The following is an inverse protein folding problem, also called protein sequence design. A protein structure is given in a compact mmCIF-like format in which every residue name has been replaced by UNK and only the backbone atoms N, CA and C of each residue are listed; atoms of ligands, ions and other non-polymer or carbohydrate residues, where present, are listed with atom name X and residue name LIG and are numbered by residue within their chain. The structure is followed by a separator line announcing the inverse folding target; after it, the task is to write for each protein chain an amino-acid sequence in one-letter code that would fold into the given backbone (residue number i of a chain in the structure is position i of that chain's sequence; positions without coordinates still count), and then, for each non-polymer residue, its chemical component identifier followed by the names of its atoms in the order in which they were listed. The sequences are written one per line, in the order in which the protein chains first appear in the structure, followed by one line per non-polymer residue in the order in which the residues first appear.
data_IF_147495993721
#
_entry.id   IF_147495993721
#
_cell.length_a   1.000
_cell.length_b   1.000
_cell.length_c   1.000
_cell.angle_alpha   90.00
_cell.angle_beta   90.00
_cell.angle_gamma   90.00
#
_symmetry.space_group_name_H-M   'P 1'
#
loop_
_entity.id
_entity.type
_entity.pdbx_description
1 polymer ?
#
# COMPACT_ATOMS: atom_id res chain seq x y z
N UNK A 1 10.16 -8.23 8.66
CA UNK A 1 9.06 -8.41 7.30
C UNK A 1 7.84 -6.76 6.55
N UNK A 2 7.56 -6.81 7.83
CA UNK A 2 6.42 -5.48 7.33
C UNK A 2 7.38 -4.28 6.44
N UNK A 3 8.48 -3.79 7.06
CA UNK A 3 9.33 -3.09 6.18
C UNK A 3 10.10 -3.59 4.86
N UNK A 4 10.11 -4.56 4.65
CA UNK A 4 10.21 -5.26 2.78
C UNK A 4 9.27 -5.24 2.21
N UNK A 5 7.93 -5.68 2.98
CA UNK A 5 7.63 -5.36 2.14
C UNK A 5 6.52 -4.01 1.67
N UNK A 6 6.63 -2.94 2.34
CA UNK A 6 6.46 -1.48 1.82
C UNK A 6 7.56 -1.28 0.86
N UNK A 7 8.80 -1.35 1.03
CA UNK A 7 9.61 -1.37 -0.05
C UNK A 7 9.71 -2.20 -1.45
N UNK A 8 8.61 -3.56 -1.40
CA UNK A 8 8.37 -3.93 -2.52
C UNK A 8 7.25 -3.05 -3.30
N UNK A 9 6.08 -2.52 -2.49
CA UNK A 9 5.23 -1.46 -3.02
C UNK A 9 5.63 -0.55 -4.52
N UNK A 10 4.87 -0.56 -5.69
CA UNK A 10 4.92 0.85 -6.12
C UNK A 10 5.31 2.05 -5.53
N UNK A 11 6.23 2.74 -6.11
CA UNK A 11 6.51 3.85 -5.24
C UNK A 11 5.54 4.99 -5.18
N UNK A 12 5.07 5.33 -6.27
CA UNK A 12 3.06 5.88 -5.81
C UNK A 12 2.56 5.54 -4.49
N UNK A 13 2.53 4.25 -4.37
CA UNK A 13 1.86 3.38 -3.45
C UNK A 13 2.24 3.52 -2.08
N UNK A 14 3.76 3.42 -1.95
CA UNK A 14 4.78 3.17 -0.99
C UNK A 14 4.53 4.66 -0.25
N UNK A 15 4.63 6.08 -1.39
CA UNK A 15 4.31 7.29 -0.79
C UNK A 15 3.66 7.50 -0.37
N UNK A 16 2.44 7.21 -0.67
CA UNK A 16 0.80 7.62 0.26
C UNK A 16 0.85 6.78 1.41
N UNK A 17 1.46 5.68 1.60
CA UNK A 17 1.38 4.63 2.90
C UNK A 17 2.20 5.60 3.73
N UNK A 18 3.10 6.41 3.26
CA UNK A 18 4.44 6.83 4.26
C UNK A 18 3.57 8.05 4.76
N UNK A 19 3.02 8.74 4.03
CA UNK A 19 2.44 9.85 4.23
C UNK A 19 1.33 9.85 5.01
N UNK A 20 0.80 8.62 5.22
CA UNK A 20 -0.48 8.48 5.64
C UNK A 20 -0.10 8.24 7.00
N UNK A 21 0.78 7.30 7.34
CA UNK A 21 0.95 6.47 8.29
C UNK A 21 2.22 6.80 9.18
N UNK A 22 2.85 7.92 8.22
CA UNK A 22 4.08 8.64 9.37
C UNK A 22 3.89 9.86 9.37
N UNK A 23 2.69 11.18 8.62
CA UNK A 23 3.29 11.78 8.60
C UNK A 23 1.45 12.63 8.73
N UNK A 24 0.62 11.54 9.37
CA UNK A 24 -0.35 11.62 9.89
C UNK A 24 -1.75 12.49 8.60
N UNK A 25 -1.21 12.44 7.54
CA UNK A 25 -2.16 13.47 6.81
C UNK A 25 -3.45 12.79 6.37
N UNK A 26 -3.97 13.62 6.33
CA UNK A 26 -5.47 13.32 5.27
C UNK A 26 -5.56 12.97 4.07
N UNK A 27 -6.31 12.29 3.30
CA UNK A 27 -6.33 12.15 1.72
C UNK A 27 -5.80 13.67 0.86
N UNK A 28 -7.03 14.38 1.57
CA UNK A 28 -6.83 15.77 0.59
C UNK A 28 -4.98 16.17 0.91
N UNK A 29 -4.88 15.67 1.69
CA UNK A 29 -3.41 17.03 2.27
C UNK A 29 -2.35 15.97 1.56
N UNK A 30 -2.34 14.94 1.28
CA UNK A 30 -1.41 13.77 0.64
C UNK A 30 -1.86 14.24 -0.84
N UNK A 31 -2.96 14.63 -1.14
CA UNK A 31 -3.05 14.94 -2.89
C UNK A 31 -2.81 16.10 -2.88
N UNK A 32 -2.44 17.09 -2.51
CA UNK A 32 -1.48 18.25 -2.48
C UNK A 32 -0.16 18.42 -2.46
N UNK A 33 0.29 17.24 -1.32
CA UNK A 33 1.46 17.32 -1.28
C UNK A 33 1.89 16.47 -2.54
N UNK A 34 1.51 15.47 -3.39
CA UNK A 34 1.57 14.85 -4.30
C UNK A 34 1.22 15.40 -5.90
N UNK A 35 0.85 16.45 -5.87
CA UNK A 35 0.09 16.85 -6.78
C UNK A 35 -0.98 15.91 -7.94
N UNK A 36 -2.28 15.24 -7.13
CA UNK A 36 -2.88 13.95 -7.34
C UNK A 36 -4.07 14.34 -6.99
N UNK A 37 -5.18 14.09 -7.35
CA UNK A 37 -6.62 13.59 -6.97
C UNK A 37 -6.64 13.14 -5.70
N UNK A 38 -7.56 13.43 -4.71
CA UNK A 38 -7.87 12.86 -3.78
C UNK A 38 -8.44 11.47 -3.57
N UNK A 39 -9.07 11.23 -4.85
CA UNK A 39 -9.77 10.08 -5.00
C UNK A 39 -8.56 9.07 -5.48
N UNK A 40 -7.30 9.55 -5.84
CA UNK A 40 -6.16 8.83 -6.33
C UNK A 40 -5.07 8.36 -5.29
N UNK A 41 -5.18 9.09 -4.01
CA UNK A 41 -4.65 8.94 -3.13
C UNK A 41 -5.46 8.11 -2.40
N UNK A 42 -6.10 8.01 -2.02
CA UNK A 42 -7.21 6.94 -1.54
C UNK A 42 -7.49 5.55 -2.00
N UNK A 43 -7.21 5.67 -3.32
CA UNK A 43 -6.75 4.11 -4.00
C UNK A 43 -5.84 3.73 -4.09
N UNK A 44 -4.48 4.61 -4.29
CA UNK A 44 -3.51 3.88 -4.03
C UNK A 44 -3.14 3.56 -2.77
N UNK A 45 -3.75 4.14 -1.75
CA UNK A 45 -3.85 3.26 -0.54
C UNK A 45 -4.24 2.12 -0.33
N UNK A 46 -5.52 2.30 -0.42
CA UNK A 46 -6.29 0.93 -0.95
C UNK A 46 -5.40 0.05 -1.44
N UNK A 47 -4.78 -0.09 -2.63
CA UNK A 47 -4.55 -0.82 -3.34
C UNK A 47 -2.97 -1.65 -2.68
N UNK A 48 -2.05 -0.38 -1.55
CA UNK A 48 -1.05 -0.69 -1.34
C UNK A 48 -1.73 -1.47 0.33
N UNK A 49 -2.54 -1.34 0.86
CA UNK A 49 -2.89 -2.27 1.78
C UNK A 49 -3.25 -3.09 1.43
N UNK A 50 -3.77 -3.43 0.26
CA UNK A 50 -4.58 -4.98 -0.04
C UNK A 50 -3.06 -5.93 -1.09
N UNK A 51 -1.92 -5.52 -1.17
CA UNK A 51 -0.99 -5.90 -1.85
C UNK A 51 -0.09 -5.97 -0.56
N UNK A 52 -0.19 -5.88 0.49
CA UNK A 52 0.90 -5.79 1.98
C UNK A 52 0.16 -6.81 2.29
N UNK A 53 -1.09 -6.83 2.72
CA UNK A 53 -2.30 -8.26 3.04
C UNK A 53 -1.95 -9.45 2.43
N UNK A 54 -2.05 -9.45 0.84
CA UNK A 54 -2.00 -10.71 -0.16
C UNK A 54 -0.28 -11.35 0.36
N UNK A 55 0.71 -10.05 0.73
CA UNK A 55 1.71 -10.93 0.83
C UNK A 55 2.62 -11.53 2.18
N UNK A 56 0.99 -11.44 3.16
CA UNK A 56 1.12 -11.58 4.35
C UNK A 56 0.36 -12.99 4.65
N UNK A 57 -0.15 -13.35 3.62
CA UNK A 57 -0.94 -14.91 3.52
C UNK A 57 0.39 -16.03 3.48
N UNK A 58 0.19 -16.87 4.01
CA UNK A 58 0.51 -18.08 4.01
C UNK A 58 0.71 -18.27 2.67
N UNK A 59 2.01 -18.66 2.07
CA UNK A 59 1.69 -19.56 0.95
C UNK A 59 0.80 -20.92 0.78
N UNK A 60 -0.20 -20.70 0.23
CA UNK A 60 -1.15 -21.86 -0.16
C UNK A 60 -0.46 -22.96 -0.61
N UNK A 61 -0.51 -24.14 0.35
CA UNK A 61 0.08 -25.63 0.56
C UNK A 61 -0.39 -26.25 -1.04
N UNK A 62 0.58 -26.36 -1.56
CA UNK A 62 0.65 -27.15 -3.15
C UNK A 62 -0.37 -28.19 -2.82
N UNK A 63 -1.99 -27.97 -3.47
CA UNK A 63 -3.06 -29.02 -3.68
C UNK A 63 -2.17 -30.15 -4.34
N UNK A 64 -1.36 -31.16 -3.98
CA UNK A 64 -0.97 -32.32 -4.75
C UNK A 64 -1.96 -33.31 -4.67
N UNK A 65 -2.60 -33.34 -6.16
CA UNK A 65 -3.76 -34.22 -6.64
C UNK A 65 -3.43 -35.46 -6.42
N UNK A 66 -3.74 -36.55 -6.00
CA UNK A 66 -3.42 -38.20 -5.46
C UNK A 66 -4.34 -38.61 -6.33
#
# INVERSE_FOLDING_TARGET
RAASLLMALPEEQRAVVHLKLWEDLTFARIAEVLGIPANTAASRYRYAMQKMRQALKPAEPLRYET
#
